data_IF_531058824538
#
_entry.id   IF_531058824538
#
_cell.length_a   1.000
_cell.length_b   1.000
_cell.length_c   1.000
_cell.angle_alpha   90.00
_cell.angle_beta   90.00
_cell.angle_gamma   90.00
#
_symmetry.space_group_name_H-M   'P 1'
#
loop_
_entity.id
_entity.type
_entity.pdbx_description
1 polymer ?
#
# COMPACT_ATOMS: atom_id res chain seq x y z
N UNK A 1 -2.92 -3.32 8.63
CA UNK A 1 -1.81 -2.40 9.34
C UNK A 1 -2.25 -1.34 9.17
N UNK A 2 -1.28 -0.29 9.47
CA UNK A 2 -1.12 0.93 9.18
C UNK A 2 0.15 1.98 8.35
N UNK A 3 -0.50 2.72 7.59
CA UNK A 3 0.30 3.00 6.60
C UNK A 3 0.61 4.83 6.65
N UNK A 4 1.51 5.33 6.37
CA UNK A 4 1.42 6.99 6.23
C UNK A 4 1.26 7.40 5.16
N UNK A 5 0.26 8.25 4.94
CA UNK A 5 0.06 9.16 3.62
C UNK A 5 0.18 10.55 4.17
N UNK A 6 0.71 11.35 3.24
CA UNK A 6 0.93 12.42 3.46
C UNK A 6 1.19 13.20 4.44
N UNK A 7 1.68 12.42 5.49
CA UNK A 7 1.91 12.72 6.93
C UNK A 7 0.63 11.71 7.79
N UNK A 8 -0.22 11.52 7.72
CA UNK A 8 -1.27 10.99 8.44
C UNK A 8 -1.25 9.71 8.51
N UNK A 9 -1.10 9.28 9.49
CA UNK A 9 -1.21 7.55 10.04
C UNK A 9 -2.70 7.22 9.53
N UNK A 10 -3.25 6.37 9.05
CA UNK A 10 -4.07 5.70 8.33
C UNK A 10 -4.31 3.64 8.55
N UNK A 11 -5.31 3.61 8.84
CA UNK A 11 -5.71 2.34 8.80
C UNK A 11 -5.78 1.51 7.85
N UNK A 12 -5.09 0.40 7.56
CA UNK A 12 -5.47 -0.34 5.72
C UNK A 12 -5.39 -1.67 6.21
N UNK A 13 -5.58 -2.10 5.00
CA UNK A 13 -5.58 -4.14 4.35
C UNK A 13 -5.24 -3.94 3.40
N UNK A 14 -4.34 -5.03 3.46
CA UNK A 14 -3.17 -5.02 2.13
C UNK A 14 -4.12 -6.06 1.05
N UNK A 15 -4.86 -6.27 0.27
CA UNK A 15 -4.76 -6.95 -0.70
C UNK A 15 -3.79 -8.40 -0.85
N UNK A 16 -2.85 -8.15 -1.32
CA UNK A 16 -1.56 -8.46 -0.82
C UNK A 16 -1.11 -9.27 0.13
N UNK A 17 -0.36 -10.43 0.38
CA UNK A 17 -0.39 -11.43 1.51
C UNK A 17 0.91 -10.74 2.12
N UNK A 18 2.12 -10.28 1.85
CA UNK A 18 2.91 -10.19 2.88
C UNK A 18 3.38 -8.34 2.11
N UNK A 19 3.26 -7.65 3.52
CA UNK A 19 3.72 -6.24 3.28
C UNK A 19 4.72 -5.91 4.03
N UNK A 20 6.02 -5.52 4.26
CA UNK A 20 7.21 -5.51 5.02
C UNK A 20 6.78 -3.95 5.65
N UNK A 21 7.49 -3.58 7.11
CA UNK A 21 7.23 -2.34 7.26
C UNK A 21 8.44 -1.62 6.33
N UNK A 22 7.97 -0.46 6.02
CA UNK A 22 9.04 0.24 4.95
C UNK A 22 8.56 -0.03 3.57
N UNK A 23 8.31 -1.12 3.37
CA UNK A 23 7.47 -0.89 1.52
C UNK A 23 6.57 0.20 1.35
N UNK A 24 7.23 0.61 -0.02
CA UNK A 24 6.05 1.72 -0.28
C UNK A 24 4.53 0.64 -0.85
N UNK A 25 3.25 1.63 -0.69
CA UNK A 25 2.07 0.89 -1.24
C UNK A 25 1.25 1.78 -1.98
N UNK A 26 0.77 0.91 -2.72
CA UNK A 26 -0.25 1.90 -3.48
C UNK A 26 -2.11 1.73 -3.48
N UNK A 27 -2.70 2.91 -2.62
CA UNK A 27 -4.16 2.64 -2.40
C UNK A 27 -4.74 2.65 -3.56
N UNK A 28 -5.36 1.23 -3.49
CA UNK A 28 -6.64 0.73 -4.60
C UNK A 28 -8.38 1.02 -4.36
N UNK A 29 -7.81 1.19 -3.15
CA UNK A 29 -9.55 1.75 -2.70
C UNK A 29 -9.42 2.09 -0.97
N UNK A 30 -10.81 2.03 -0.55
CA UNK A 30 -11.25 2.25 0.63
C UNK A 30 -12.70 1.51 1.47
N UNK A 31 -12.19 0.87 2.88
CA UNK A 31 -13.40 0.44 2.83
C UNK A 31 -13.66 1.64 4.48
N UNK A 32 -14.69 1.80 4.30
CA UNK A 32 -14.86 3.01 5.63
C UNK A 32 -13.70 3.45 5.99
N UNK A 33 -13.48 3.17 7.09
CA UNK A 33 -12.47 4.14 7.80
C UNK A 33 -11.03 3.56 7.10
N UNK A 34 -10.75 2.45 6.45
CA UNK A 34 -9.56 1.92 5.95
C UNK A 34 -9.12 1.76 4.79
N UNK A 35 -8.06 2.21 4.44
CA UNK A 35 -7.54 2.20 2.98
C UNK A 35 -7.46 0.52 2.65
N UNK A 36 -7.71 0.37 1.53
CA UNK A 36 -7.19 -0.78 1.06
C UNK A 36 -5.95 -0.97 0.05
N UNK A 37 -5.02 -1.22 0.22
CA UNK A 37 -3.41 -1.08 0.09
C UNK A 37 -3.06 -2.10 -0.63
N UNK A 38 -2.84 -1.93 -1.74
CA UNK A 38 -1.67 -2.91 -2.62
C UNK A 38 0.38 -2.85 -2.83
N UNK A 39 0.78 -3.29 -2.67
CA UNK A 39 2.33 -3.39 -2.56
C UNK A 39 2.69 -2.17 -4.10
N UNK A 40 3.40 -1.42 -4.01
CA UNK A 40 3.89 -0.69 -4.99
C UNK A 40 4.86 -2.13 -6.01
N UNK A 41 4.21 -2.18 -6.88
CA UNK A 41 4.90 -2.94 -8.07
C UNK A 41 6.35 -2.48 -7.84
N UNK A 42 7.70 -3.21 -7.70
CA UNK A 42 9.04 -2.53 -8.22
C UNK A 42 8.90 -2.24 -9.79
N UNK A 43 8.54 -1.18 -9.98
CA UNK A 43 8.65 -1.21 -11.37
C UNK A 43 10.05 -1.54 -11.96
N UNK A 44 9.96 -2.47 -12.25
CA UNK A 44 11.74 -2.89 -13.08
C UNK A 44 10.87 -2.87 -14.68
N UNK A 45 11.36 -1.97 -14.92
CA UNK A 45 10.93 -1.58 -16.13
C UNK A 45 11.58 -2.44 -16.63
N UNK A 46 10.53 -3.27 -17.66
CA UNK A 46 10.90 -4.38 -18.52
C UNK A 46 11.86 -3.75 -19.84
N UNK A 47 13.29 -3.22 -18.89
CA UNK A 47 13.83 -2.80 -20.83
C UNK A 47 14.11 -3.79 -21.70
N UNK A 48 12.79 -4.21 -22.57
CA UNK A 48 13.27 -4.37 -24.22
C UNK A 48 14.33 -3.60 -24.52
#
# INVERSE_FOLDING_TARGET
>A
GQVIIKGELWGAESIDRNLDRGEEVMVVGQDGLKLIVRKAGSNSKRTE
#
